data_IF_607820154020
#
_entry.id   IF_607820154020
#
_cell.length_a   1.000
_cell.length_b   1.000
_cell.length_c   1.000
_cell.angle_alpha   90.00
_cell.angle_beta   90.00
_cell.angle_gamma   90.00
#
_symmetry.space_group_name_H-M   'P 1'
#
loop_
_entity.id
_entity.type
_entity.pdbx_description
1 polymer ?
#
# COMPACT_ATOMS: atom_id res chain seq x y z
N UNK A 1 30.10 14.76 19.33
CA UNK A 1 29.54 13.33 18.53
C UNK A 1 28.67 12.74 19.11
N UNK A 2 28.50 12.13 20.62
CA UNK A 2 27.59 11.72 20.91
C UNK A 2 25.82 11.70 20.64
N UNK A 3 25.27 13.15 20.92
CA UNK A 3 24.73 13.35 20.20
C UNK A 3 23.94 13.30 19.24
N UNK A 4 24.60 13.71 17.98
CA UNK A 4 24.26 13.61 16.63
C UNK A 4 24.09 11.80 16.17
N UNK A 5 24.86 10.85 16.58
CA UNK A 5 24.50 9.70 16.40
C UNK A 5 23.32 9.05 16.78
N UNK A 6 22.85 9.53 18.52
CA UNK A 6 21.57 9.36 18.92
C UNK A 6 20.19 9.69 18.32
N UNK A 7 20.43 10.85 17.45
CA UNK A 7 19.40 11.11 16.61
C UNK A 7 19.46 10.86 15.48
N UNK A 8 20.01 10.14 15.18
CA UNK A 8 20.30 9.11 13.48
C UNK A 8 19.82 7.58 14.26
N UNK A 9 20.26 7.27 15.67
CA UNK A 9 19.62 5.90 15.30
C UNK A 9 17.85 6.09 15.77
N UNK A 10 17.68 7.09 16.07
CA UNK A 10 16.32 7.64 16.80
C UNK A 10 15.34 7.76 15.10
N UNK A 11 16.14 8.30 14.71
CA UNK A 11 15.28 8.55 13.09
C UNK A 11 15.33 7.72 12.50
N UNK A 12 15.89 6.78 12.33
CA UNK A 12 16.29 5.05 11.77
C UNK A 12 15.14 3.90 12.39
N UNK A 13 15.23 4.13 13.52
CA UNK A 13 13.94 3.08 14.07
C UNK A 13 12.69 3.73 13.96
N UNK A 14 12.22 4.79 13.94
CA UNK A 14 11.20 5.76 13.53
C UNK A 14 10.34 5.41 12.19
N UNK A 15 11.53 5.99 11.29
CA UNK A 15 11.02 5.16 10.12
C UNK A 15 10.94 3.80 9.62
N UNK A 16 11.80 2.95 10.20
CA UNK A 16 11.43 1.45 9.86
C UNK A 16 10.20 1.46 10.75
N UNK A 17 9.43 1.69 11.75
CA UNK A 17 8.54 1.81 12.51
C UNK A 17 7.21 1.73 11.35
N UNK A 18 7.69 3.24 10.97
CA UNK A 18 6.38 4.08 9.96
C UNK A 18 6.39 2.78 8.35
N UNK A 19 7.09 2.64 8.41
CA UNK A 19 7.60 1.65 6.80
C UNK A 19 6.58 0.02 7.49
N UNK A 20 7.33 -0.54 8.21
CA UNK A 20 6.48 -1.60 9.18
C UNK A 20 5.01 -1.21 9.03
N UNK A 21 4.23 -0.34 9.55
CA UNK A 21 2.90 -0.15 9.91
C UNK A 21 2.56 0.64 8.57
N UNK A 22 2.74 0.54 7.63
CA UNK A 22 2.54 1.10 6.27
C UNK A 22 2.10 -0.42 5.77
N UNK A 23 2.86 -0.89 5.86
CA UNK A 23 2.92 -2.64 4.68
C UNK A 23 1.52 -3.36 5.77
N UNK A 24 2.23 -3.03 6.91
CA UNK A 24 0.84 -4.70 8.28
C UNK A 24 -0.59 -3.63 7.28
N UNK A 25 -1.03 -2.26 7.72
CA UNK A 25 -2.22 -1.49 7.29
C UNK A 25 -2.47 -2.30 6.11
N UNK A 26 -1.92 -1.89 4.84
CA UNK A 26 -2.24 -1.92 3.48
C UNK A 26 -2.13 -3.62 3.30
N UNK A 27 -1.83 -4.40 3.83
CA UNK A 27 -1.84 -5.92 3.84
C UNK A 27 -2.92 -6.28 4.24
N UNK A 28 -3.50 -5.81 5.88
CA UNK A 28 -5.20 -5.59 6.04
C UNK A 28 -5.91 -5.60 5.32
N UNK A 29 -5.79 -3.97 4.70
CA UNK A 29 -6.57 -3.67 4.01
C UNK A 29 -6.96 -4.13 2.99
N UNK A 30 -6.03 -4.88 2.04
CA UNK A 30 -6.27 -6.14 1.12
C UNK A 30 -6.98 -6.93 1.35
N UNK A 31 -6.98 -7.68 2.54
CA UNK A 31 -7.29 -8.80 2.92
C UNK A 31 -9.08 -8.36 3.47
N UNK A 32 -9.35 -7.49 3.86
CA UNK A 32 -10.58 -7.16 4.34
C UNK A 32 -11.43 -6.67 2.92
N UNK A 33 -10.51 -6.38 2.08
CA UNK A 33 -11.53 -5.75 0.68
C UNK A 33 -11.72 -7.53 -0.42
N UNK A 34 -11.27 -8.28 -0.28
CA UNK A 34 -11.00 -9.41 -1.14
C UNK A 34 -11.74 -10.52 -0.15
N UNK A 35 -12.35 -10.01 1.32
CA UNK A 35 -12.92 -10.89 1.60
C UNK A 35 -14.84 -9.85 2.09
N UNK A 36 -14.81 -9.48 1.42
CA UNK A 36 -15.68 -8.59 1.42
C UNK A 36 -17.16 -9.44 -0.11
N UNK A 37 -18.16 -9.56 0.41
CA UNK A 37 -19.16 -10.17 -0.22
C UNK A 37 -19.04 -9.86 -1.54
N UNK A 38 -19.13 -8.15 -1.57
CA UNK A 38 -19.53 -7.22 -2.66
C UNK A 38 -18.61 -7.61 -3.80
N UNK A 39 -16.88 -8.04 -3.38
CA UNK A 39 -15.57 -7.85 -4.08
C UNK A 39 -15.34 -8.86 -4.45
N UNK A 40 -16.31 -10.04 -3.62
CA UNK A 40 -15.66 -11.76 -4.49
C UNK A 40 -16.84 -12.15 -5.54
N UNK A 41 -17.71 -11.64 -6.23
CA UNK A 41 -18.30 -11.55 -7.18
C UNK A 41 -17.51 -10.73 -8.59
N UNK A 42 -16.72 -10.04 -8.28
CA UNK A 42 -15.41 -8.70 -9.12
C UNK A 42 -14.49 -9.80 -9.00
N UNK A 43 -14.06 -10.60 -8.75
CA UNK A 43 -12.61 -11.33 -8.93
C UNK A 43 -12.75 -12.69 -9.23
N UNK A 44 -11.60 -13.08 -9.95
CA UNK A 44 -11.62 -14.64 -10.03
C UNK A 44 -11.18 -14.84 -8.60
N UNK A 45 -11.18 -16.99 -8.46
CA UNK A 45 -11.20 -17.53 -7.41
C UNK A 45 -9.26 -17.27 -7.50
N UNK A 46 -9.03 -17.30 -8.58
CA UNK A 46 -6.93 -17.33 -8.78
C UNK A 46 -6.89 -16.07 -8.20
N UNK A 47 -7.20 -14.66 -8.27
CA UNK A 47 -6.98 -13.31 -8.31
C UNK A 47 -7.66 -13.43 -6.91
N UNK A 48 -8.18 -13.94 -6.14
CA UNK A 48 -8.25 -13.91 -4.90
C UNK A 48 -7.47 -14.89 -4.20
N UNK A 49 -7.02 -15.83 -4.24
CA UNK A 49 -5.94 -16.71 -4.21
C UNK A 49 -4.64 -16.32 -3.86
N UNK A 50 -4.51 -15.74 -4.68
CA UNK A 50 -2.97 -14.79 -5.19
C UNK A 50 -2.41 -13.79 -4.35
N UNK A 51 -3.44 -12.99 -4.30
CA UNK A 51 -4.00 -12.25 -2.77
C UNK A 51 -3.84 -12.49 -1.52
N UNK A 52 -4.44 -13.29 -1.13
CA UNK A 52 -4.53 -14.01 -0.28
C UNK A 52 -3.04 -14.79 0.78
N UNK A 53 -2.52 -15.42 -0.63
CA UNK A 53 -1.37 -16.25 -0.73
C UNK A 53 -0.24 -14.68 -0.09
N UNK A 54 -0.22 -13.64 -1.20
CA UNK A 54 1.09 -12.83 -0.88
C UNK A 54 0.41 -11.86 0.42
N UNK A 55 -0.89 -11.64 1.04
CA UNK A 55 -0.65 -11.16 2.29
C UNK A 55 -0.76 -11.66 3.53
N UNK A 56 -0.76 -13.24 3.73
CA UNK A 56 -0.16 -13.91 4.36
C UNK A 56 1.51 -14.61 4.54
N UNK A 57 2.21 -14.30 3.15
CA UNK A 57 3.44 -14.18 3.39
C UNK A 57 3.75 -12.60 3.86
N UNK A 58 3.28 -12.15 3.38
CA UNK A 58 3.56 -9.95 4.04
C UNK A 58 3.71 -10.24 5.46
N UNK A 59 2.01 -10.90 6.09
CA UNK A 59 1.89 -10.94 7.39
C UNK A 59 3.23 -11.89 8.31
N UNK A 60 3.34 -13.11 7.57
CA UNK A 60 4.28 -13.83 8.62
C UNK A 60 6.09 -13.22 7.98
N UNK A 61 6.17 -12.61 7.33
CA UNK A 61 7.35 -11.71 7.10
C UNK A 61 7.52 -10.70 8.49
N UNK A 62 6.47 -10.19 8.33
CA UNK A 62 6.40 -9.08 9.70
C UNK A 62 6.62 -9.41 10.91
N UNK A 63 5.76 -10.65 11.29
CA UNK A 63 6.12 -11.34 12.39
C UNK A 63 7.29 -11.88 12.67
N UNK A 64 7.85 -12.19 11.34
CA UNK A 64 9.25 -12.71 11.71
C UNK A 64 10.55 -11.97 11.64
N UNK A 65 10.54 -10.58 11.03
CA UNK A 65 11.29 -9.80 10.43
C UNK A 65 11.39 -8.18 11.43
N UNK A 66 11.11 -8.13 13.07
CA UNK A 66 10.77 -6.78 13.30
C UNK A 66 11.63 -5.91 13.10
N UNK A 67 12.50 -6.13 13.08
CA UNK A 67 14.54 -5.37 12.99
C UNK A 67 14.53 -5.25 11.49
N UNK A 68 14.34 -5.62 10.53
CA UNK A 68 14.66 -5.36 9.18
C UNK A 68 14.97 -3.94 8.48
N UNK A 69 15.92 -3.71 7.87
CA UNK A 69 16.26 -2.28 7.32
C UNK A 69 14.48 -1.99 7.01
N UNK A 70 14.29 -0.45 6.65
CA UNK A 70 13.26 0.15 5.92
C UNK A 70 13.29 -0.10 4.63
N UNK A 71 13.87 -0.27 4.26
CA UNK A 71 13.94 -0.86 2.77
C UNK A 71 13.31 -2.24 2.13
N UNK A 72 13.06 -2.82 3.42
CA UNK A 72 13.19 -4.44 3.20
C UNK A 72 11.68 -4.26 3.81
N UNK A 73 10.64 -3.35 4.36
CA UNK A 73 9.20 -3.40 4.62
C UNK A 73 8.51 -2.23 3.02
N UNK A 74 9.66 -1.52 2.55
CA UNK A 74 9.12 -0.74 1.27
C UNK A 74 9.28 -1.84 -0.18
N UNK A 75 10.26 -2.52 -0.52
CA UNK A 75 10.11 -3.78 -0.93
C UNK A 75 9.09 -4.45 -1.06
N UNK A 76 8.82 -5.21 -0.04
CA UNK A 76 7.71 -5.91 0.46
C UNK A 76 6.16 -5.32 0.52
N UNK A 77 6.30 -3.93 -0.02
CA UNK A 77 4.83 -3.24 -0.21
C UNK A 77 4.75 -3.10 -1.40
N UNK A 78 5.95 -3.11 -2.52
CA UNK A 78 5.68 -2.83 -4.05
C UNK A 78 5.55 -4.18 -4.09
N UNK A 79 5.81 -5.71 -3.68
CA UNK A 79 5.90 -6.59 -4.29
C UNK A 79 3.86 -6.92 -3.62
N UNK A 80 3.62 -6.35 -2.80
CA UNK A 80 1.95 -6.29 -2.56
C UNK A 80 1.11 -5.37 -3.55
N UNK A 81 1.62 -4.41 -3.66
CA UNK A 81 1.20 -3.72 -4.45
C UNK A 81 1.18 -3.62 -6.57
N UNK A 82 2.15 -4.48 -6.64
CA UNK A 82 2.16 -4.84 -8.14
C UNK A 82 1.26 -5.82 -8.01
N UNK A 83 0.68 -6.51 -7.30
CA UNK A 83 -0.54 -7.60 -7.46
C UNK A 83 -1.92 -7.38 -7.16
N UNK A 84 -1.73 -6.15 -6.13
CA UNK A 84 -3.18 -5.78 -5.17
C UNK A 84 -3.70 -4.53 -6.91
N UNK A 85 -3.05 -3.70 -7.08
CA UNK A 85 -3.05 -2.50 -8.22
C UNK A 85 -4.04 -3.39 -9.03
N UNK A 86 -3.60 -3.82 -9.87
CA UNK A 86 -4.58 -4.06 -11.26
C UNK A 86 -5.40 -5.09 -11.02
N UNK A 87 -6.04 -5.62 -9.69
CA UNK A 87 -7.15 -6.40 -9.29
C UNK A 87 -8.14 -5.07 -8.65
N UNK A 88 -7.46 -3.98 -7.85
CA UNK A 88 -8.35 -3.18 -7.23
C UNK A 88 -8.95 -2.17 -8.32
N UNK A 89 -7.75 -2.10 -9.22
CA UNK A 89 -8.28 -1.08 -10.52
C UNK A 89 -9.54 -1.68 -11.32
N UNK A 90 -9.22 -3.47 -11.40
CA UNK A 90 -10.33 -3.87 -12.09
C UNK A 90 -11.65 -3.98 -11.37
N UNK A 91 -11.88 -3.65 -10.06
CA UNK A 91 -12.84 -4.15 -8.80
C UNK A 91 -13.42 -2.61 -9.08
N UNK A 92 -12.76 -1.37 -8.87
CA UNK A 92 -13.43 -0.47 -9.23
C UNK A 92 -14.00 -0.07 -10.36
N UNK A 93 -13.66 -0.22 -11.58
CA UNK A 93 -14.10 -0.41 -13.00
C UNK A 93 -15.46 -1.07 -12.75
N UNK A 94 -15.09 -2.01 -12.04
CA UNK A 94 -16.94 -2.97 -11.86
C UNK A 94 -17.88 -2.17 -11.39
N UNK A 95 -17.47 -1.29 -10.75
CA UNK A 95 -18.64 -0.17 -9.56
C UNK A 95 -18.45 -1.22 -8.05
N UNK A 96 -17.27 -2.11 -8.28
CA UNK A 96 -16.87 -1.95 -6.82
C UNK A 96 -16.42 -1.17 -5.79
N UNK A 97 -16.86 -0.28 -4.83
CA UNK A 97 -16.93 0.11 -3.45
C UNK A 97 -16.32 -0.99 -1.95
N UNK A 98 -15.36 -1.69 -2.20
CA UNK A 98 -15.05 -2.29 -0.46
C UNK A 98 -14.76 -1.51 0.12
N UNK A 99 -14.66 -1.90 1.81
CA UNK A 99 -14.51 -1.28 2.81
C UNK A 99 -13.38 -0.79 3.07
N UNK A 100 -11.88 -1.22 2.00
CA UNK A 100 -10.57 -1.52 2.54
C UNK A 100 -9.70 -0.87 1.65
N UNK A 101 -10.72 -0.14 0.52
CA UNK A 101 -10.74 0.37 -0.65
C UNK A 101 -10.16 2.05 -0.87
N UNK A 102 -10.95 2.86 -0.12
CA UNK A 102 -11.23 4.06 0.46
C UNK A 102 -9.40 5.10 0.24
N UNK A 103 -8.86 3.53 0.99
CA UNK A 103 -7.51 4.44 1.69
C UNK A 103 -6.31 4.37 -0.15
N UNK A 104 -7.12 3.53 -0.38
CA UNK A 104 -6.27 2.67 -1.58
C UNK A 104 -6.37 4.27 -2.87
N UNK A 105 -7.66 4.58 -2.81
CA UNK A 105 -7.94 5.96 -4.03
C UNK A 105 -7.14 6.80 -3.53
N UNK A 106 -6.63 7.29 -1.98
CA UNK A 106 -5.80 8.19 -1.17
C UNK A 106 -4.43 8.11 -1.99
N UNK A 107 -3.89 6.79 -1.92
CA UNK A 107 -2.74 6.28 -2.45
C UNK A 107 -2.23 6.85 -4.25
N UNK A 108 -2.91 6.56 -4.29
CA UNK A 108 -3.34 6.53 -6.03
C UNK A 108 -3.03 7.69 -6.43
N UNK A 109 -3.32 8.81 -5.64
CA UNK A 109 -3.74 10.10 -6.09
C UNK A 109 -2.56 10.82 -6.39
N UNK A 110 -1.29 9.96 -5.01
CA UNK A 110 0.15 10.76 -5.22
C UNK A 110 0.99 10.52 -6.19
N UNK A 111 0.91 9.70 -6.63
CA UNK A 111 1.28 8.82 -7.66
C UNK A 111 1.37 9.38 -9.14
N UNK A 112 0.55 10.32 -9.63
CA UNK A 112 -0.29 10.46 -10.71
C UNK A 112 -0.31 12.57 -10.79
N UNK A 113 0.05 13.14 -9.84
CA UNK A 113 0.57 14.13 -10.29
C UNK A 113 2.20 14.78 -10.68
N UNK A 114 2.41 14.09 -11.53
CA UNK A 114 3.97 14.64 -12.18
C UNK A 114 3.86 14.21 -13.78
N UNK A 115 2.44 14.81 -14.21
CA UNK A 115 2.27 14.57 -15.86
C UNK A 115 1.00 15.36 -16.11
N UNK A 116 0.96 16.33 -16.02
CA UNK A 116 -0.07 16.99 -16.45
C UNK A 116 0.12 18.69 -16.33
N UNK A 117 0.61 19.69 -16.81
CA UNK A 117 1.93 20.67 -16.35
C UNK A 117 -0.18 21.65 -16.30
N UNK A 118 0.15 22.09 -14.89
CA UNK A 118 -1.33 23.14 -14.33
C UNK A 118 -2.10 24.07 -15.33
N UNK A 119 -3.14 24.39 -14.90
CA UNK A 119 -3.84 25.01 -16.13
C UNK A 119 -3.47 26.61 -15.74
N UNK A 120 -3.21 26.97 -17.35
CA UNK A 120 -2.62 28.30 -17.47
C UNK A 120 -3.66 29.07 -17.09
N UNK A 121 -3.95 29.84 -15.85
CA UNK A 121 -4.71 30.79 -16.01
C UNK A 121 -3.93 32.10 -16.38
N UNK A 122 -4.53 32.50 -17.91
CA UNK A 122 -4.08 33.23 -18.62
C UNK A 122 -4.25 35.01 -17.81
N UNK A 123 -3.96 35.91 -17.36
CA UNK A 123 -4.02 37.07 -16.84
C UNK A 123 -5.26 37.78 -17.36
N UNK A 124 -6.37 37.82 -16.79
CA UNK A 124 -7.52 38.86 -17.14
C UNK A 124 -6.59 40.31 -17.03
N UNK A 125 -6.55 41.47 -18.03
CA UNK A 125 -6.24 42.53 -18.52
C UNK A 125 -7.26 43.29 -18.22
#
# INVERSE_FOLDING_TARGET
MKQKNTNLKMKKTRQRVEAKNSLENYAYNIRSTIRDEKIQGKITEDEKRSLEEKVNEIIGFIENNEEVEKEKYEEKEEQLKAIANPIISKIYQQGGTGSGMEDYAETKTQEQESQNAGPKIEEVD
#
